data_IF_339035093716
#
_entry.id   IF_339035093716
#
_cell.length_a   1.000
_cell.length_b   1.000
_cell.length_c   1.000
_cell.angle_alpha   90.00
_cell.angle_beta   90.00
_cell.angle_gamma   90.00
#
_symmetry.space_group_name_H-M   'P 1'
#
loop_
_entity.id
_entity.type
_entity.pdbx_description
1 polymer ?
#
# COMPACT_ATOMS: atom_id res chain seq x y z
N UNK A 1 -49.88 6.89 -19.48
CA UNK A 1 -48.72 6.46 -18.38
C UNK A 1 -47.38 7.04 -19.10
N UNK A 2 -46.64 7.71 -18.29
CA UNK A 2 -45.97 8.30 -18.38
C UNK A 2 -44.74 7.52 -17.81
N UNK A 3 -43.67 6.77 -19.10
CA UNK A 3 -42.58 6.50 -18.23
C UNK A 3 -41.15 6.96 -17.78
N UNK A 4 -40.82 6.31 -16.41
CA UNK A 4 -39.91 6.87 -16.04
C UNK A 4 -38.48 6.26 -15.87
N UNK A 5 -37.58 7.20 -16.86
CA UNK A 5 -36.21 6.56 -16.98
C UNK A 5 -35.61 7.24 -15.96
N UNK A 6 -35.35 6.28 -14.93
CA UNK A 6 -34.19 6.61 -14.13
C UNK A 6 -32.96 5.94 -14.70
N UNK A 7 -32.14 7.19 -14.85
CA UNK A 7 -30.79 7.02 -15.28
C UNK A 7 -30.11 6.74 -14.23
N UNK A 8 -29.59 5.28 -13.85
CA UNK A 8 -28.67 5.23 -12.71
C UNK A 8 -27.60 5.58 -13.28
N UNK A 9 -26.63 6.69 -12.74
CA UNK A 9 -25.08 7.31 -13.15
C UNK A 9 -24.80 5.79 -12.54
N UNK A 10 -23.91 4.77 -12.73
CA UNK A 10 -22.60 3.84 -12.11
C UNK A 10 -21.50 4.85 -12.09
N UNK A 11 -21.56 5.62 -10.94
CA UNK A 11 -20.23 6.36 -10.54
C UNK A 11 -19.64 4.70 -10.76
N UNK A 12 -18.39 4.81 -11.59
CA UNK A 12 -17.79 3.91 -11.81
C UNK A 12 -16.30 4.54 -10.64
N UNK A 13 -16.50 3.93 -8.98
CA UNK A 13 -15.27 4.33 -7.97
C UNK A 13 -14.47 3.15 -8.45
N UNK A 14 -13.39 4.40 -8.98
CA UNK A 14 -11.96 4.38 -9.49
C UNK A 14 -10.82 3.80 -8.25
N UNK A 15 -11.16 2.65 -7.87
CA UNK A 15 -10.56 2.20 -6.48
C UNK A 15 -9.55 2.21 -6.72
N UNK A 16 -7.91 3.14 -6.13
CA UNK A 16 -6.70 2.64 -6.29
C UNK A 16 -6.30 1.03 -5.41
N UNK A 17 -5.32 0.43 -5.48
CA UNK A 17 -5.56 -0.64 -4.85
C UNK A 17 -3.83 -1.02 -4.84
N UNK A 18 -3.44 -1.12 -3.90
CA UNK A 18 -1.84 -1.12 -3.96
C UNK A 18 -1.85 -2.25 -2.54
N UNK A 19 -0.65 -3.64 -2.94
CA UNK A 19 -0.72 -4.82 -1.96
C UNK A 19 0.83 -4.76 -1.54
N UNK A 20 1.16 -5.15 -0.77
CA UNK A 20 2.99 -5.69 -0.71
C UNK A 20 2.88 -7.31 -0.30
N UNK A 21 4.00 -7.75 -0.86
CA UNK A 21 3.88 -9.35 -0.67
C UNK A 21 5.05 -9.55 0.17
N UNK A 22 6.07 -8.68 -0.09
CA UNK A 22 7.16 -8.82 1.38
C UNK A 22 7.96 -7.89 1.72
N UNK A 23 8.23 -7.54 2.67
CA UNK A 23 7.33 -8.42 4.07
C UNK A 23 5.97 -8.66 3.59
N UNK A 24 5.37 -9.41 4.20
CA UNK A 24 3.93 -9.70 3.96
C UNK A 24 3.45 -8.81 4.56
N UNK A 25 2.21 -8.70 4.04
CA UNK A 25 0.77 -7.26 4.55
C UNK A 25 0.22 -8.02 5.40
N UNK A 26 -0.40 -7.36 6.35
CA UNK A 26 -1.34 -7.92 7.47
C UNK A 26 -2.45 -7.88 6.52
N UNK A 27 -2.80 -9.36 6.97
CA UNK A 27 -4.77 -10.08 6.46
C UNK A 27 -4.17 -10.70 4.85
N UNK A 28 -4.82 -11.12 4.02
CA UNK A 28 -4.69 -11.90 3.11
C UNK A 28 -4.29 -11.05 1.88
N UNK A 29 -4.14 -11.69 1.17
CA UNK A 29 -3.71 -10.87 -0.65
C UNK A 29 -4.26 -12.10 -1.48
N UNK A 30 -5.70 -12.09 -1.34
CA UNK A 30 -6.90 -13.03 -2.21
C UNK A 30 -7.28 -12.16 -3.38
N UNK A 31 -7.15 -12.61 -4.66
CA UNK A 31 -6.97 -12.43 -5.66
C UNK A 31 -6.67 -11.12 -6.57
N UNK A 32 -4.98 -11.18 -5.87
CA UNK A 32 -4.02 -10.38 -6.37
C UNK A 32 -3.83 -10.16 -7.57
N UNK A 33 -4.06 -11.33 -8.58
CA UNK A 33 -3.64 -11.71 -9.80
C UNK A 33 -5.03 -10.84 -10.74
N UNK A 34 -5.78 -10.37 -10.43
CA UNK A 34 -6.88 -9.02 -10.51
C UNK A 34 -6.92 -7.99 -10.16
N UNK A 35 -7.11 -6.85 -10.99
CA UNK A 35 -7.03 -5.59 -10.41
C UNK A 35 -7.69 -5.31 -10.38
N UNK A 36 -7.94 -4.39 -9.12
CA UNK A 36 -9.05 -4.07 -8.37
C UNK A 36 -9.70 -5.09 -7.12
N UNK A 37 -8.22 -6.04 -6.65
CA UNK A 37 -8.92 -6.50 -5.60
C UNK A 37 -8.71 -6.13 -4.01
N UNK A 38 -10.39 -6.21 -3.55
CA UNK A 38 -10.31 -5.60 -2.26
C UNK A 38 -9.50 -6.00 -1.04
N UNK A 39 -8.54 -6.69 -1.55
CA UNK A 39 -7.91 -6.98 -0.06
C UNK A 39 -6.42 -6.13 -0.60
N UNK A 40 -6.57 -5.26 -1.67
CA UNK A 40 -4.99 -3.99 -1.64
C UNK A 40 -6.37 -2.82 -1.40
N UNK A 41 -7.38 -2.47 -1.34
CA UNK A 41 -7.98 -1.00 -0.74
C UNK A 41 -8.41 -0.78 0.13
N UNK A 42 -7.00 -0.27 0.95
CA UNK A 42 -6.68 0.09 2.27
C UNK A 42 -6.71 1.34 2.78
N UNK A 43 -7.84 1.94 3.07
CA UNK A 43 -7.74 3.52 2.45
C UNK A 43 -7.54 4.27 4.28
N UNK A 44 -7.73 3.67 5.29
CA UNK A 44 -7.23 4.22 6.88
C UNK A 44 -6.28 3.93 7.15
N UNK A 45 -5.50 5.16 7.55
CA UNK A 45 -4.01 4.88 7.79
C UNK A 45 -3.55 4.43 9.37
N UNK A 46 -2.72 3.84 9.69
CA UNK A 46 -1.75 3.57 8.96
C UNK A 46 -1.45 2.36 8.18
N UNK A 47 -2.61 1.38 8.23
CA UNK A 47 -2.36 0.23 7.93
C UNK A 47 -3.50 -0.81 7.73
N UNK A 48 -4.32 0.62 7.43
CA UNK A 48 -5.63 -0.09 6.27
C UNK A 48 -6.66 -0.30 7.34
N UNK A 49 -6.62 0.00 8.30
CA UNK A 49 -7.87 -0.46 9.44
C UNK A 49 -7.42 -1.59 9.83
N UNK A 50 -6.23 -2.40 9.43
CA UNK A 50 -6.12 -3.59 9.26
C UNK A 50 -5.72 -4.21 10.38
N UNK A 51 -6.16 -5.25 12.00
CA UNK A 51 -5.19 -5.09 13.06
C UNK A 51 -3.92 -6.35 13.15
N UNK A 52 -2.79 -5.63 13.88
CA UNK A 52 -1.93 -6.47 14.00
C UNK A 52 -1.80 -8.36 13.30
N UNK A 53 -1.29 -8.37 12.56
CA UNK A 53 -1.57 -10.09 11.88
C UNK A 53 -0.26 -10.76 12.85
N UNK A 54 -0.75 -12.18 12.75
CA UNK A 54 0.45 -13.23 13.54
C UNK A 54 2.05 -13.08 12.62
N UNK A 55 1.76 -12.86 11.52
CA UNK A 55 3.03 -12.85 10.57
C UNK A 55 3.45 -11.91 10.86
N UNK A 56 4.52 -12.28 11.29
CA UNK A 56 5.83 -11.06 11.17
C UNK A 56 7.24 -11.44 10.88
N UNK A 57 7.89 -10.64 10.40
CA UNK A 57 8.92 -10.64 9.47
C UNK A 57 10.01 -9.90 10.64
N UNK A 58 11.24 -10.81 10.82
CA UNK A 58 12.22 -10.60 11.67
C UNK A 58 13.41 -9.74 10.76
N UNK A 59 13.83 -9.08 11.60
CA UNK A 59 14.93 -7.82 10.88
C UNK A 59 15.76 -7.62 11.56
N UNK A 60 17.08 -7.26 11.69
CA UNK A 60 17.98 -6.29 11.87
C UNK A 60 18.80 -5.18 11.54
N UNK A 61 19.20 -4.27 12.56
CA UNK A 61 19.17 -3.24 11.88
C UNK A 61 20.78 -3.07 10.91
N UNK A 62 20.51 -2.39 9.87
CA UNK A 62 21.85 -2.39 8.93
C UNK A 62 21.26 -3.39 8.27
N UNK A 63 20.31 -4.15 8.01
CA UNK A 63 20.26 -5.44 7.12
C UNK A 63 19.47 -4.82 5.87
N UNK A 64 19.68 -5.31 4.70
CA UNK A 64 19.44 -4.95 3.07
C UNK A 64 17.74 -5.96 3.07
N UNK A 65 16.84 -5.15 3.62
CA UNK A 65 15.47 -5.79 3.39
C UNK A 65 14.98 -5.03 1.53
N UNK A 66 14.30 -6.29 0.95
CA UNK A 66 13.75 -5.95 -0.13
C UNK A 66 12.54 -6.19 0.16
N UNK A 67 11.75 -4.72 0.00
CA UNK A 67 10.59 -4.68 -0.36
C UNK A 67 10.05 -5.30 -1.73
N UNK A 68 8.80 -5.42 -1.66
CA UNK A 68 8.03 -6.38 -2.86
C UNK A 68 6.54 -5.89 -2.71
N UNK A 69 5.77 -4.71 -3.84
CA UNK A 69 5.16 -4.79 -4.09
C UNK A 69 4.19 -4.58 -5.36
N UNK A 70 2.90 -4.60 -5.35
CA UNK A 70 2.43 -4.44 -6.52
C UNK A 70 0.86 -2.59 -6.13
N UNK A 71 1.02 -2.41 -7.40
CA UNK A 71 0.25 -1.59 -7.73
C UNK A 71 -0.86 -2.25 -9.00
N UNK A 72 -2.00 -2.96 -7.79
CA UNK A 72 -2.94 -3.43 -7.97
C UNK A 72 -4.19 -2.85 -8.96
N UNK A 73 -4.63 -1.47 -8.62
CA UNK A 73 -4.87 -1.07 -9.97
C UNK A 73 -4.26 0.57 -10.36
N UNK A 74 -4.45 0.94 -11.13
CA UNK A 74 -3.66 2.20 -11.65
C UNK A 74 -4.56 3.91 -11.41
N UNK A 75 -4.13 4.20 -10.90
CA UNK A 75 -4.71 5.85 -10.82
C UNK A 75 -3.70 6.97 -11.19
N UNK A 76 -3.42 6.96 -12.03
CA UNK A 76 -2.09 7.74 -12.87
C UNK A 76 -3.25 8.55 -13.78
N UNK A 77 -3.11 10.09 -13.47
CA UNK A 77 -3.72 10.80 -14.33
C UNK A 77 -3.14 11.96 -14.76
N UNK A 78 -2.04 11.52 -15.23
CA UNK A 78 -0.69 13.12 -15.80
C UNK A 78 -0.43 13.43 -15.02
N UNK A 79 -0.62 13.36 -13.60
CA UNK A 79 -0.52 14.06 -12.57
C UNK A 79 0.32 13.00 -11.80
N UNK A 80 1.42 12.72 -11.77
CA UNK A 80 2.38 11.03 -11.44
C UNK A 80 1.82 11.18 -9.66
N UNK A 81 1.68 10.29 -9.29
CA UNK A 81 2.07 10.18 -7.76
C UNK A 81 3.30 9.53 -6.96
N UNK A 82 3.24 9.35 -5.82
CA UNK A 82 4.79 8.62 -5.19
C UNK A 82 3.67 7.26 -3.94
N UNK A 83 4.69 6.37 -4.42
CA UNK A 83 5.05 5.36 -3.30
C UNK A 83 5.79 5.29 -2.39
N UNK A 84 5.50 5.55 -0.96
CA UNK A 84 6.81 5.81 -0.30
C UNK A 84 6.96 3.97 0.61
N UNK A 85 8.01 3.92 0.86
CA UNK A 85 8.07 2.99 1.60
C UNK A 85 8.80 3.77 3.32
N UNK A 86 8.14 3.45 4.56
CA UNK A 86 8.19 3.99 5.36
C UNK A 86 8.34 2.89 6.74
N UNK A 87 9.17 2.97 7.72
CA UNK A 87 9.27 1.56 9.17
C UNK A 87 9.36 2.57 10.42
N UNK A 88 8.68 2.36 11.50
CA UNK A 88 8.65 2.62 12.84
C UNK A 88 7.27 2.05 13.52
N UNK A 89 7.41 2.71 14.48
CA UNK A 89 6.25 2.13 15.47
C UNK A 89 4.86 2.99 14.84
N UNK A 90 4.07 1.86 14.72
CA UNK A 90 2.82 2.10 14.21
C UNK A 90 1.61 3.43 14.46
N UNK A 91 2.08 3.42 15.93
CA UNK A 91 1.24 4.66 17.01
C UNK A 91 1.95 5.67 16.72
N UNK A 92 3.43 5.75 16.55
CA UNK A 92 4.73 6.74 16.82
C UNK A 92 5.18 7.50 15.04
N UNK A 93 6.25 7.47 15.28
CA UNK A 93 7.23 8.28 13.64
C UNK A 93 7.26 7.24 12.68
N UNK A 94 6.79 7.69 11.73
CA UNK A 94 7.29 6.46 10.52
C UNK A 94 8.61 7.19 9.72
N UNK A 95 9.86 6.39 9.81
CA UNK A 95 10.64 7.36 8.76
C UNK A 95 10.88 6.82 7.38
N UNK A 96 10.45 7.82 6.19
CA UNK A 96 10.72 6.90 5.12
C UNK A 96 11.73 6.47 4.70
N UNK A 97 11.93 5.60 3.90
CA UNK A 97 12.82 4.45 3.67
C UNK A 97 13.20 4.63 2.12
N UNK A 98 12.31 5.09 1.48
CA UNK A 98 12.62 5.38 -0.20
C UNK A 98 10.86 5.75 -0.84
N UNK A 99 11.14 6.42 -1.48
CA UNK A 99 9.91 7.24 -2.37
C UNK A 99 10.17 6.92 -3.82
N UNK A 100 9.46 5.95 -4.25
CA UNK A 100 9.18 5.80 -5.73
C UNK A 100 8.04 6.48 -6.33
N UNK A 101 8.46 7.35 -7.96
CA UNK A 101 7.53 7.85 -8.60
C UNK A 101 6.56 6.75 -9.09
N UNK A 102 5.68 7.00 -8.96
CA UNK A 102 4.41 6.26 -10.20
C UNK A 102 4.61 7.25 -11.46
N UNK A 103 5.31 6.68 -12.56
CA UNK A 103 5.39 7.10 -13.98
C UNK A 103 4.68 6.54 -14.56
N UNK A 104 2.90 6.34 -14.25
CA UNK A 104 2.07 5.48 -14.81
C UNK A 104 2.07 4.15 -15.28
N UNK A 105 2.74 3.09 -14.67
CA UNK A 105 2.99 2.21 -14.79
C UNK A 105 1.61 1.29 -14.97
N UNK A 106 1.37 -0.03 -15.14
CA UNK A 106 0.02 -0.15 -15.46
C UNK A 106 -0.91 -0.59 -14.34
N UNK A 107 -1.87 -1.27 -14.41
CA UNK A 107 -2.29 -2.02 -13.32
C UNK A 107 -1.63 -3.38 -13.05
N UNK A 108 -1.51 -4.00 -12.28
CA UNK A 108 -0.92 -5.45 -12.02
C UNK A 108 0.66 -5.10 -11.79
N UNK A 109 1.06 -3.90 -12.17
CA UNK A 109 2.53 -4.10 -12.14
C UNK A 109 3.42 -4.37 -10.74
N UNK A 110 4.36 -4.81 -10.87
CA UNK A 110 5.01 -5.08 -9.59
C UNK A 110 6.79 -4.11 -9.16
N UNK A 111 6.75 -3.32 -8.25
CA UNK A 111 7.69 -2.85 -7.87
C UNK A 111 8.61 -3.78 -7.06
N UNK A 112 9.64 -3.92 -6.82
CA UNK A 112 11.03 -4.48 -5.91
C UNK A 112 12.07 -3.60 -5.73
N UNK A 113 12.40 -3.26 -4.38
CA UNK A 113 13.49 -2.38 -4.21
C UNK A 113 14.34 -2.76 -2.56
N UNK A 114 15.25 -2.51 -2.56
CA UNK A 114 15.45 -2.53 -1.25
C UNK A 114 16.25 -1.66 -0.71
N UNK A 115 15.31 -1.69 0.74
CA UNK A 115 15.79 -0.92 1.98
C UNK A 115 16.78 -1.23 3.01
N UNK A 116 17.26 0.14 3.30
CA UNK A 116 18.13 -0.62 4.88
C UNK A 116 17.76 -0.13 6.03
N UNK A 117 17.49 -1.44 6.59
CA UNK A 117 16.66 -1.10 8.22
C UNK A 117 17.31 0.04 9.06
N UNK A 118 16.79 1.12 9.90
CA UNK A 118 17.65 1.93 10.47
C UNK A 118 18.08 1.16 11.96
N UNK A 119 18.89 1.72 12.48
CA UNK A 119 19.31 1.27 13.96
C UNK A 119 18.02 2.14 14.64
N UNK A 120 18.06 2.00 15.75
CA UNK A 120 16.84 2.27 17.20
C UNK A 120 15.58 2.51 16.89
N UNK A 121 15.09 1.37 16.10
CA UNK A 121 13.72 0.98 15.76
C UNK A 121 13.26 0.12 17.11
N UNK A 122 11.85 0.65 17.47
CA UNK A 122 10.77 -0.74 18.48
C UNK A 122 11.11 -1.89 17.88
N UNK A 123 11.63 -2.89 18.97
CA UNK A 123 11.09 -4.11 18.67
C UNK A 123 10.22 -4.65 17.79
N UNK A 124 8.81 -4.16 18.23
CA UNK A 124 7.45 -4.41 17.53
C UNK A 124 7.51 -2.99 16.36
N UNK A 125 8.35 -3.24 15.32
CA UNK A 125 8.02 -2.20 14.16
C UNK A 125 7.28 -2.54 13.20
N UNK A 126 6.74 -1.68 12.07
CA UNK A 126 5.80 -1.75 11.23
C UNK A 126 6.46 -1.62 10.10
N UNK A 127 6.76 -2.18 8.73
CA UNK A 127 6.69 -1.67 7.30
C UNK A 127 5.67 -1.21 6.57
N UNK A 128 5.97 -0.10 6.68
CA UNK A 128 4.07 1.00 5.75
C UNK A 128 4.76 0.84 4.30
N UNK A 129 3.98 0.50 3.12
CA UNK A 129 3.96 1.25 1.82
C UNK A 129 2.50 2.07 1.80
N UNK A 130 2.94 3.06 0.94
CA UNK A 130 1.74 3.83 0.99
C UNK A 130 1.93 4.11 -0.63
N UNK A 131 0.64 4.03 -1.74
CA UNK A 131 0.58 5.04 -2.70
C UNK A 131 -0.55 6.10 -2.30
N UNK A 132 0.31 7.28 -2.58
CA UNK A 132 0.18 8.51 -3.05
C UNK A 132 -0.50 9.33 -4.19
N UNK A 133 -1.23 9.14 -4.97
CA UNK A 133 -2.19 9.10 -5.92
C UNK A 133 -1.72 10.60 -6.75
N UNK A 134 -2.13 11.55 -5.79
CA UNK A 134 -1.97 13.08 -6.51
C UNK A 134 -3.31 12.79 -7.84
N UNK A 135 -3.78 11.93 -7.72
CA UNK A 135 -5.24 12.09 -8.85
C UNK A 135 -6.39 12.45 -8.30
N UNK A 136 -7.01 13.66 -8.47
CA UNK A 136 -8.37 14.03 -7.77
C UNK A 136 -9.44 13.20 -8.09
N UNK A 137 -9.88 12.46 -8.85
CA UNK A 137 -10.68 11.23 -9.03
C UNK A 137 -10.26 10.65 -8.48
N UNK A 138 -9.70 9.82 -7.58
CA UNK A 138 -8.90 9.20 -7.16
C UNK A 138 -8.80 9.22 -5.14
N UNK A 139 -9.14 8.00 -4.25
CA UNK A 139 -8.47 8.25 -3.08
C UNK A 139 -6.78 8.99 -2.74
N UNK A 140 -6.83 10.00 -1.92
CA UNK A 140 -5.37 10.28 -1.97
C UNK A 140 -4.63 9.30 -1.23
N UNK A 141 -4.65 8.31 -0.55
CA UNK A 141 -3.89 7.81 0.12
C UNK A 141 -4.48 6.35 0.41
N UNK A 142 -3.55 5.12 -0.14
CA UNK A 142 -3.16 3.49 0.04
C UNK A 142 -2.33 3.27 0.80
N UNK A 143 -2.99 2.50 1.96
CA UNK A 143 -2.09 2.08 3.16
C UNK A 143 -1.53 0.27 3.18
N UNK A 144 -0.95 0.01 2.70
CA UNK A 144 -0.32 -1.79 3.51
C UNK A 144 0.40 -1.78 3.92
N UNK A 145 0.76 -2.73 5.67
CA UNK A 145 1.58 -2.69 6.46
C UNK A 145 2.12 -4.17 6.85
N UNK A 146 3.33 -4.49 6.88
CA UNK A 146 3.79 -5.80 7.18
C UNK A 146 4.29 -5.26 8.35
N UNK A 147 4.22 -6.02 9.65
CA UNK A 147 4.39 -6.37 11.17
C UNK A 147 5.81 -6.91 11.23
N UNK A 148 6.91 -6.22 12.12
CA UNK A 148 7.96 -6.62 11.89
C UNK A 148 8.65 -6.82 13.55
N UNK A 149 9.81 -7.81 13.61
CA UNK A 149 10.15 -7.67 14.84
C UNK A 149 11.33 -7.46 14.43
N UNK A 150 12.29 -6.47 15.54
CA UNK A 150 13.68 -5.88 15.42
C UNK A 150 14.54 -6.48 16.41
N UNK A 151 15.44 -7.42 15.78
CA UNK A 151 16.45 -7.63 16.85
C UNK A 151 18.03 -7.33 16.89
#
# INVERSE_FOLDING_TARGET
MLSFAVFAGVLAVTYSHLCLFSPPQRGTVDGINKAGSADCLLLSGPCGGRPRGSTVTKVTAGQKLRVTFQKNLDHWDHTPGDFKIKIGEETGHLQTLSTIRDNGEPSLYVYSTEVTVPNGLPAQSILQVTYETKNSAAPAVFYQCSDLMVE
#
